data_IF_570639954087
#
_entry.id   IF_570639954087
#
_cell.length_a   1.000
_cell.length_b   1.000
_cell.length_c   1.000
_cell.angle_alpha   90.00
_cell.angle_beta   90.00
_cell.angle_gamma   90.00
#
_symmetry.space_group_name_H-M   'P 1'
#
loop_
_entity.id
_entity.type
_entity.pdbx_description
1 polymer ?
#
# COMPACT_ATOMS: atom_id res chain seq x y z
N UNK A 1 38.59 38.76 -24.79
CA UNK A 1 36.92 38.89 -25.07
C UNK A 1 36.78 37.50 -25.24
N UNK A 2 36.45 36.85 -23.73
CA UNK A 2 35.05 36.60 -23.51
C UNK A 2 33.87 36.06 -24.11
N UNK A 3 33.06 34.58 -24.33
CA UNK A 3 33.04 33.80 -22.90
C UNK A 3 32.12 32.43 -23.37
N UNK A 4 32.70 30.88 -22.43
CA UNK A 4 32.03 29.99 -23.00
C UNK A 4 31.08 30.20 -22.16
N UNK A 5 29.70 30.01 -22.11
CA UNK A 5 28.21 29.80 -20.94
C UNK A 5 28.80 28.38 -20.68
N UNK A 6 29.19 28.52 -19.28
CA UNK A 6 29.04 27.45 -18.00
C UNK A 6 27.23 27.60 -17.85
N UNK A 7 26.75 26.11 -18.79
CA UNK A 7 25.43 25.72 -18.03
C UNK A 7 26.00 24.31 -17.06
N UNK A 8 25.85 24.88 -15.62
CA UNK A 8 25.41 23.94 -14.37
C UNK A 8 24.77 22.74 -14.45
N UNK A 9 25.53 21.71 -15.04
CA UNK A 9 25.10 20.20 -14.67
C UNK A 9 24.76 20.37 -13.18
N UNK A 10 23.45 20.25 -12.52
CA UNK A 10 22.95 20.04 -11.41
C UNK A 10 23.29 18.73 -10.76
N UNK A 11 24.27 19.17 -10.20
CA UNK A 11 24.21 17.36 -9.20
C UNK A 11 23.70 16.87 -8.50
N UNK A 12 22.34 16.32 -8.85
CA UNK A 12 21.18 15.85 -7.52
C UNK A 12 21.50 13.85 -7.74
N UNK A 13 22.92 13.70 -7.43
CA UNK A 13 22.83 12.48 -7.15
C UNK A 13 23.27 12.36 -5.58
N UNK A 14 22.19 11.39 -5.09
CA UNK A 14 22.19 11.02 -4.09
C UNK A 14 21.65 11.84 -2.84
N UNK A 15 20.45 11.57 -2.04
CA UNK A 15 20.23 11.68 -0.55
C UNK A 15 18.95 11.33 -0.17
N UNK A 16 18.44 10.60 0.65
CA UNK A 16 16.89 9.56 0.65
C UNK A 16 15.82 9.79 0.07
N UNK A 17 14.99 9.01 -0.48
CA UNK A 17 13.80 8.10 -0.87
C UNK A 17 12.48 9.55 -1.33
N UNK A 18 12.27 9.11 -2.69
CA UNK A 18 11.18 10.21 -2.99
C UNK A 18 10.03 10.71 -1.78
N UNK A 19 9.35 11.32 -2.21
CA UNK A 19 8.16 12.02 -1.34
C UNK A 19 7.57 10.71 -0.85
N UNK A 20 7.12 10.16 -1.82
CA UNK A 20 6.34 8.83 -2.09
C UNK A 20 6.97 7.60 -1.10
N UNK A 21 7.78 7.25 -1.34
CA UNK A 21 9.12 6.37 -0.45
C UNK A 21 8.51 7.06 1.28
N UNK A 22 9.26 8.19 1.54
CA UNK A 22 9.09 8.90 2.65
C UNK A 22 7.48 8.39 3.51
N UNK A 23 6.33 8.82 2.71
CA UNK A 23 5.42 8.63 3.02
C UNK A 23 5.14 6.96 3.10
N UNK A 24 5.22 6.44 2.34
CA UNK A 24 5.21 4.91 2.43
C UNK A 24 6.09 4.10 3.86
N UNK A 25 7.07 4.68 3.67
CA UNK A 25 8.02 4.05 5.28
C UNK A 25 7.82 4.69 6.34
N UNK A 26 6.55 6.27 6.31
CA UNK A 26 6.67 6.73 7.57
C UNK A 26 7.56 7.52 8.21
N UNK A 27 8.40 7.73 7.27
CA UNK A 27 9.56 9.36 7.62
C UNK A 27 9.72 10.53 6.86
N UNK A 28 8.41 11.27 7.52
CA UNK A 28 8.28 12.48 7.29
C UNK A 28 8.89 13.17 7.92
N UNK A 29 9.67 14.23 7.35
CA UNK A 29 10.19 15.46 8.35
C UNK A 29 9.10 16.55 9.23
N UNK A 30 8.14 16.53 8.57
CA UNK A 30 7.06 17.52 9.21
C UNK A 30 6.19 16.65 10.35
N UNK A 31 5.09 17.56 11.19
CA UNK A 31 4.44 17.03 11.95
C UNK A 31 3.17 16.34 11.77
N UNK A 32 2.75 15.08 11.97
CA UNK A 32 1.63 14.51 11.53
C UNK A 32 0.35 15.77 12.41
N UNK A 33 -0.88 15.41 12.02
CA UNK A 33 -2.09 15.92 12.54
C UNK A 33 -2.12 15.28 13.78
N UNK A 34 -3.23 15.49 14.18
CA UNK A 34 -3.51 14.24 15.48
C UNK A 34 -4.57 12.54 14.58
N UNK A 35 -4.62 11.99 15.48
CA UNK A 35 -4.56 10.48 15.36
C UNK A 35 -6.28 10.54 14.63
N UNK A 36 -6.50 10.21 13.20
CA UNK A 36 -8.23 9.80 12.89
C UNK A 36 -8.29 8.26 12.73
N UNK A 37 -9.41 8.05 13.30
CA UNK A 37 -9.55 6.64 13.36
C UNK A 37 -10.36 5.91 12.39
N UNK A 38 -9.91 4.89 11.41
CA UNK A 38 -10.81 4.11 10.11
C UNK A 38 -10.91 2.49 10.62
N UNK A 39 -11.53 2.50 10.14
CA UNK A 39 -11.60 0.80 9.77
C UNK A 39 -11.16 0.76 8.42
N UNK A 40 -10.10 -0.93 8.72
CA UNK A 40 -9.70 -1.83 7.54
C UNK A 40 -10.52 -3.30 7.47
N UNK A 41 -11.84 -3.51 6.43
CA UNK A 41 -11.96 -4.64 6.28
C UNK A 41 -11.10 -5.40 4.97
N UNK A 42 -10.11 -6.49 5.64
CA UNK A 42 -9.50 -6.91 4.71
C UNK A 42 -10.23 -8.34 4.04
N UNK A 43 -10.44 -9.03 3.36
CA UNK A 43 -10.32 -10.28 2.63
C UNK A 43 -9.90 -10.78 1.74
N UNK A 44 -10.17 -12.08 0.84
CA UNK A 44 -8.95 -12.87 0.02
C UNK A 44 -9.91 -13.65 -1.14
N UNK A 45 -9.93 -13.10 -2.07
CA UNK A 45 -10.74 -14.01 -3.21
C UNK A 45 -9.61 -15.34 -3.71
N UNK A 46 -9.46 -16.35 -3.04
CA UNK A 46 -8.59 -17.67 -3.48
C UNK A 46 -9.22 -17.96 -5.19
N UNK A 47 -7.95 -18.15 -5.63
CA UNK A 47 -8.09 -19.08 -7.56
C UNK A 47 -7.36 -19.57 -7.36
N UNK A 48 -7.11 -20.92 -8.88
CA UNK A 48 -6.19 -21.56 -9.42
C UNK A 48 -6.41 -22.95 -9.06
N UNK A 49 -5.91 -23.63 -9.88
CA UNK A 49 -5.83 -24.98 -9.54
C UNK A 49 -5.34 -25.50 -7.81
N UNK A 50 -5.99 -26.80 -7.42
CA UNK A 50 -6.30 -26.86 -6.32
C UNK A 50 -6.36 -26.19 -4.84
N UNK A 51 -6.91 -24.89 -5.35
CA UNK A 51 -7.37 -23.92 -4.00
C UNK A 51 -8.17 -24.47 -2.96
N UNK A 52 -7.85 -24.94 -1.78
CA UNK A 52 -9.33 -25.49 -0.85
C UNK A 52 -9.86 -24.24 -0.38
N UNK A 53 -11.53 -25.44 -1.05
CA UNK A 53 -12.96 -24.66 -0.62
C UNK A 53 -12.79 -23.34 0.85
N UNK A 54 -12.28 -24.08 1.99
CA UNK A 54 -12.29 -23.29 2.82
C UNK A 54 -11.45 -21.58 2.77
N UNK A 55 -10.15 -21.70 1.46
CA UNK A 55 -9.35 -20.65 1.40
C UNK A 55 -9.69 -20.06 0.28
N UNK A 56 -11.09 -20.45 -0.58
CA UNK A 56 -11.76 -19.48 -1.62
C UNK A 56 -12.05 -18.37 -1.33
N UNK A 57 -12.99 -18.37 -0.14
CA UNK A 57 -13.07 -17.23 0.30
C UNK A 57 -13.28 -17.64 1.80
N UNK A 58 -11.92 -17.15 2.74
CA UNK A 58 -11.95 -17.39 4.10
C UNK A 58 -12.66 -15.97 5.11
N UNK A 59 -12.68 -15.95 6.02
CA UNK A 59 -13.34 -15.14 7.06
C UNK A 59 -12.59 -13.67 6.60
N UNK A 60 -13.53 -12.58 6.51
CA UNK A 60 -13.12 -11.12 5.95
C UNK A 60 -12.50 -10.77 7.74
N UNK A 61 -11.21 -10.01 8.23
CA UNK A 61 -11.45 -8.93 8.96
C UNK A 61 -11.46 -7.96 9.04
N UNK A 62 -11.70 -7.33 10.00
CA UNK A 62 -11.67 -5.68 10.05
C UNK A 62 -11.16 -5.57 11.42
N UNK A 63 -10.45 -4.25 11.11
CA UNK A 63 -9.33 -3.98 11.69
C UNK A 63 -9.44 -2.40 12.28
N UNK A 64 -9.27 -1.92 13.37
CA UNK A 64 -9.45 -0.20 13.43
C UNK A 64 -7.78 -0.08 13.85
N UNK A 65 -7.54 1.49 12.89
CA UNK A 65 -6.62 1.84 13.14
C UNK A 65 -6.46 3.62 12.89
N UNK A 66 -5.42 4.19 13.59
CA UNK A 66 -5.13 5.36 13.51
C UNK A 66 -4.49 5.78 11.64
N UNK A 67 -4.82 6.75 11.20
CA UNK A 67 -4.51 7.31 10.30
C UNK A 67 -3.70 9.00 10.27
N UNK A 68 -3.12 9.79 9.63
CA UNK A 68 -2.22 10.90 9.73
C UNK A 68 -2.22 11.57 8.57
N UNK A 69 -2.23 12.75 8.67
CA UNK A 69 -2.21 13.84 7.82
C UNK A 69 -0.71 14.86 7.91
N UNK A 70 -0.08 15.28 6.71
CA UNK A 70 0.74 16.67 6.67
C UNK A 70 0.28 17.89 6.33
N UNK A 71 0.56 18.79 6.67
CA UNK A 71 0.40 20.00 5.77
C UNK A 71 1.88 20.84 5.93
N UNK A 72 2.10 21.02 4.52
CA UNK A 72 3.22 22.11 4.07
C UNK A 72 2.78 23.02 3.89
N UNK A 73 3.38 24.51 4.60
CA UNK A 73 3.36 25.46 5.10
C UNK A 73 3.41 26.60 3.11
N UNK A 74 3.83 25.77 2.17
CA UNK A 74 4.10 25.86 0.82
C UNK A 74 3.11 25.29 0.19
N UNK A 75 1.74 23.91 0.74
CA UNK A 75 0.98 23.13 -0.15
C UNK A 75 -0.67 24.15 0.13
N UNK A 76 -1.30 24.03 -0.82
CA UNK A 76 -2.92 24.48 -0.15
C UNK A 76 -3.63 23.30 -0.17
N UNK A 77 -3.12 22.00 -0.09
CA UNK A 77 -4.01 20.83 0.16
C UNK A 77 -3.38 20.10 1.15
N UNK A 78 -3.76 19.31 2.16
CA UNK A 78 -2.93 18.37 3.04
C UNK A 78 -2.09 17.14 2.43
N UNK A 79 -1.48 16.53 3.31
CA UNK A 79 -1.04 15.19 2.21
C UNK A 79 -1.90 14.38 2.32
N UNK A 80 -1.76 12.90 1.88
CA UNK A 80 -3.00 11.90 1.69
C UNK A 80 -2.92 10.82 3.01
N UNK A 81 -4.04 10.45 3.73
CA UNK A 81 -3.91 9.67 4.87
C UNK A 81 -2.66 8.85 5.03
N UNK A 82 -2.23 8.53 6.12
CA UNK A 82 -1.02 7.24 6.15
C UNK A 82 -1.59 6.38 7.44
N UNK A 83 -1.58 5.37 7.47
CA UNK A 83 -2.31 4.90 8.49
C UNK A 83 -1.24 3.55 8.32
N UNK A 84 -1.18 2.82 9.82
CA UNK A 84 -0.67 1.06 10.07
C UNK A 84 -1.45 0.74 10.52
N UNK A 85 -2.10 -0.65 9.73
CA UNK A 85 -2.79 -1.58 10.17
C UNK A 85 -2.02 -2.72 11.03
N UNK A 86 -2.13 -3.12 12.29
CA UNK A 86 -1.36 -4.02 12.94
C UNK A 86 -2.26 -5.31 12.62
N UNK A 87 -1.56 -6.36 11.85
CA UNK A 87 -2.55 -7.44 11.90
C UNK A 87 -2.13 -8.47 13.03
N UNK A 88 -1.26 -8.53 14.03
CA UNK A 88 -0.76 -9.30 15.48
C UNK A 88 -1.92 -8.96 16.13
N UNK A 89 -3.20 -8.01 16.05
CA UNK A 89 -4.29 -7.66 17.11
C UNK A 89 -5.41 -8.80 16.85
N UNK A 90 -4.94 -9.28 15.86
CA UNK A 90 -6.22 -10.25 15.57
C UNK A 90 -5.41 -11.68 16.06
N UNK A 91 -6.48 -12.44 17.23
CA UNK A 91 -6.21 -13.71 17.60
C UNK A 91 -5.67 -14.77 17.00
N UNK A 92 -5.47 -14.95 15.92
CA UNK A 92 -5.17 -15.69 14.91
C UNK A 92 -4.15 -16.69 15.97
N UNK A 93 -4.41 -18.07 16.29
CA UNK A 93 -3.41 -18.97 17.11
C UNK A 93 -1.96 -18.82 17.03
N UNK A 94 -1.19 -18.14 16.27
CA UNK A 94 0.13 -18.33 16.48
C UNK A 94 0.96 -17.14 16.05
N UNK A 95 0.19 -15.95 16.40
CA UNK A 95 0.82 -14.45 15.39
C UNK A 95 1.17 -14.65 14.20
N UNK A 96 0.82 -15.84 13.36
CA UNK A 96 1.15 -15.80 12.25
C UNK A 96 0.12 -14.75 10.76
N UNK A 97 -0.43 -13.87 11.49
CA UNK A 97 -1.18 -13.17 10.52
C UNK A 97 -2.07 -13.61 9.75
N UNK A 98 -2.65 -12.72 8.66
CA UNK A 98 -4.10 -13.30 7.82
C UNK A 98 -3.82 -14.29 6.86
N UNK A 99 -4.34 -15.54 6.88
CA UNK A 99 -3.82 -16.81 6.33
C UNK A 99 -4.95 -16.23 4.72
N UNK A 100 -3.66 -16.52 3.75
CA UNK A 100 -3.98 -16.56 2.20
C UNK A 100 -3.97 -17.36 1.32
N UNK A 101 -4.68 -17.92 -0.01
CA UNK A 101 -4.16 -18.87 -0.42
C UNK A 101 -3.12 -18.72 -1.26
N UNK A 102 -2.30 -19.62 -1.99
CA UNK A 102 -1.20 -19.25 -2.96
C UNK A 102 -1.33 -18.67 -3.88
N UNK A 103 -2.28 -18.13 -4.60
CA UNK A 103 -3.21 -17.64 -5.50
C UNK A 103 -4.03 -16.58 -5.54
N UNK A 104 -4.36 -15.44 -6.04
CA UNK A 104 -5.58 -15.02 -5.51
C UNK A 104 -5.98 -13.23 -5.99
N UNK A 105 -6.83 -12.90 -4.84
CA UNK A 105 -6.91 -11.29 -4.86
C UNK A 105 -7.48 -10.77 -3.59
N UNK A 106 -6.43 -10.10 -2.83
CA UNK A 106 -6.75 -9.67 -1.78
C UNK A 106 -7.42 -8.45 -2.39
N UNK A 107 -8.68 -7.94 -1.22
CA UNK A 107 -9.70 -7.03 -1.07
C UNK A 107 -9.49 -6.34 0.48
N UNK A 108 -9.05 -5.08 0.21
CA UNK A 108 -8.62 -4.43 1.44
C UNK A 108 -9.52 -2.97 1.33
N UNK A 109 -10.88 -2.57 1.68
CA UNK A 109 -11.85 -1.91 2.59
C UNK A 109 -11.50 -0.89 3.44
N UNK A 110 -10.96 0.60 2.69
CA UNK A 110 -11.03 1.43 3.98
C UNK A 110 -12.17 2.46 4.08
N UNK A 111 -12.77 2.27 5.55
CA UNK A 111 -13.70 2.82 6.05
C UNK A 111 -13.84 3.88 6.79
N UNK A 112 -14.49 4.95 6.76
CA UNK A 112 -14.06 5.98 8.11
C UNK A 112 -15.10 5.35 9.52
N UNK A 113 -15.21 6.43 9.72
CA UNK A 113 -15.93 6.57 11.37
C UNK A 113 -17.57 6.36 11.35
N UNK A 114 -18.26 6.90 9.96
CA UNK A 114 -19.35 6.48 9.23
C UNK A 114 -19.53 5.25 8.86
N UNK A 115 -18.71 4.54 8.81
CA UNK A 115 -18.50 3.14 7.92
C UNK A 115 -18.79 3.22 6.55
N UNK A 116 -18.19 4.15 6.08
CA UNK A 116 -18.21 4.51 4.66
C UNK A 116 -17.27 4.29 4.26
N UNK A 117 -16.93 3.26 3.11
CA UNK A 117 -16.03 3.42 2.16
C UNK A 117 -15.42 4.27 1.78
N UNK A 118 -14.32 4.79 2.17
CA UNK A 118 -13.09 5.69 1.75
C UNK A 118 -12.30 5.20 0.26
N UNK A 119 -11.86 3.66 0.42
CA UNK A 119 -10.94 3.53 -0.64
C UNK A 119 -10.89 2.00 -0.50
N UNK A 120 -10.83 1.23 -1.77
CA UNK A 120 -10.59 -0.20 -2.13
C UNK A 120 -9.47 -0.20 -3.04
N UNK A 121 -8.65 -1.64 -2.10
CA UNK A 121 -7.84 -1.73 -2.95
C UNK A 121 -8.23 -3.65 -3.58
N UNK A 122 -7.58 -3.60 -5.02
CA UNK A 122 -7.76 -4.83 -5.59
C UNK A 122 -6.50 -5.74 -5.86
N UNK A 123 -5.57 -6.37 -5.10
CA UNK A 123 -4.47 -6.51 -5.16
C UNK A 123 -4.40 -8.23 -6.07
N UNK A 124 -4.39 -8.43 -6.91
CA UNK A 124 -3.85 -9.99 -7.57
C UNK A 124 -2.35 -10.37 -7.08
N UNK A 125 -2.31 -11.41 -7.02
CA UNK A 125 -1.39 -12.00 -6.40
C UNK A 125 -0.84 -13.71 -7.27
N UNK A 126 -0.19 -14.32 -7.41
CA UNK A 126 0.48 -15.52 -7.68
C UNK A 126 2.04 -15.61 -7.07
N UNK A 127 1.94 -16.99 -5.89
CA UNK A 127 2.80 -16.75 -4.80
C UNK A 127 3.26 -18.10 -5.02
N UNK A 128 2.84 -18.74 -5.83
CA UNK A 128 2.77 -20.40 -6.23
C UNK A 128 4.58 -20.66 -6.21
N UNK A 129 4.92 -20.00 -6.70
CA UNK A 129 6.79 -19.86 -7.21
C UNK A 129 7.47 -19.82 -6.13
N UNK A 130 7.02 -18.94 -5.03
CA UNK A 130 7.63 -18.54 -3.47
C UNK A 130 8.15 -19.57 -2.54
N UNK A 131 9.81 -19.93 -2.20
CA UNK A 131 9.58 -21.30 -1.63
C UNK A 131 10.01 -21.13 -0.07
N UNK A 132 9.82 -22.17 0.76
CA UNK A 132 9.21 -22.38 2.18
C UNK A 132 10.03 -21.74 3.09
N UNK A 133 9.63 -21.24 3.56
CA UNK A 133 10.34 -20.07 4.91
C UNK A 133 10.95 -18.31 4.18
N UNK A 134 10.21 -18.29 3.08
CA UNK A 134 10.75 -17.22 2.37
C UNK A 134 9.38 -16.04 2.69
N UNK A 135 9.86 -14.96 2.86
CA UNK A 135 9.01 -13.88 2.34
C UNK A 135 9.20 -12.78 1.26
N UNK A 136 8.25 -11.71 1.05
CA UNK A 136 8.38 -10.65 0.27
C UNK A 136 7.19 -9.83 0.39
N UNK A 137 7.18 -8.72 -0.56
CA UNK A 137 5.51 -7.84 0.13
C UNK A 137 5.12 -7.76 -1.63
N UNK A 138 3.99 -7.50 -1.27
CA UNK A 138 2.95 -6.37 -2.37
C UNK A 138 2.71 -5.12 -1.85
N UNK A 139 2.96 -4.56 -3.12
CA UNK A 139 2.62 -3.17 -2.89
C UNK A 139 1.82 -2.94 -4.09
N UNK A 140 0.41 -2.28 -3.85
CA UNK A 140 -0.19 -1.53 -4.88
C UNK A 140 -0.59 0.37 -4.52
N UNK A 141 0.14 0.72 -5.51
CA UNK A 141 0.07 2.38 -5.89
C UNK A 141 -0.52 2.90 -7.14
N UNK A 142 -1.21 4.09 -6.36
CA UNK A 142 -2.53 4.43 -7.51
C UNK A 142 -2.67 6.02 -7.46
N UNK A 143 -2.17 6.09 -8.54
CA UNK A 143 -1.59 7.57 -9.07
C UNK A 143 -2.74 8.59 -9.56
N UNK A 144 -3.16 9.46 -9.29
CA UNK A 144 -3.84 10.20 -10.65
C UNK A 144 -2.75 11.23 -11.13
N UNK A 145 -3.56 11.19 -12.49
CA UNK A 145 -2.94 11.84 -13.42
C UNK A 145 -4.08 13.06 -13.94
N UNK A 146 -4.02 14.12 -13.82
CA UNK A 146 -4.81 15.39 -14.57
C UNK A 146 -4.21 16.15 -15.67
N UNK A 147 -4.82 15.66 -16.54
CA UNK A 147 -4.83 15.97 -18.20
C UNK A 147 -4.02 17.73 -18.06
N UNK A 148 -3.26 17.68 -18.58
CA UNK A 148 -2.55 18.77 -18.66
C UNK A 148 -1.28 19.45 -17.76
N UNK A 149 -1.06 18.43 -16.52
CA UNK A 149 -0.11 18.18 -16.23
C UNK A 149 0.97 16.98 -16.14
N UNK A 150 2.33 17.07 -16.29
CA UNK A 150 3.39 16.05 -16.70
C UNK A 150 3.65 15.37 -15.45
N UNK A 151 3.34 15.64 -14.05
CA UNK A 151 3.73 14.92 -13.25
C UNK A 151 2.67 14.25 -12.66
N UNK A 152 2.40 12.92 -12.75
CA UNK A 152 1.47 12.05 -11.47
C UNK A 152 1.81 12.00 -10.08
N UNK A 153 0.54 12.31 -9.67
CA UNK A 153 0.48 12.03 -8.03
C UNK A 153 0.12 11.11 -7.13
N UNK A 154 0.94 10.50 -6.48
CA UNK A 154 0.44 9.57 -5.62
C UNK A 154 -1.19 9.51 -4.69
N UNK A 155 -1.90 9.25 -4.94
CA UNK A 155 -3.32 9.31 -4.46
C UNK A 155 -3.45 8.24 -3.33
N UNK A 156 -2.94 7.14 -3.71
CA UNK A 156 -3.39 6.03 -2.68
C UNK A 156 -2.22 4.99 -2.77
N UNK A 157 -1.76 4.01 -1.93
CA UNK A 157 -0.85 2.84 -1.93
C UNK A 157 -1.17 1.84 -0.86
N UNK A 158 -0.62 0.70 -0.87
CA UNK A 158 -1.08 0.09 0.06
C UNK A 158 0.49 -1.04 0.26
N UNK A 159 1.37 -1.36 1.26
CA UNK A 159 2.51 -2.41 0.97
C UNK A 159 1.81 -3.54 2.14
N UNK A 160 2.05 -4.12 2.20
CA UNK A 160 1.86 -5.95 2.40
C UNK A 160 2.91 -6.59 2.45
N UNK A 161 3.06 -7.29 3.48
CA UNK A 161 4.39 -8.05 4.00
C UNK A 161 3.40 -9.69 3.52
N UNK A 162 4.00 -10.72 3.21
CA UNK A 162 3.68 -11.99 2.99
C UNK A 162 5.22 -13.03 3.24
N UNK A 163 4.83 -14.15 3.99
CA UNK A 163 5.41 -14.96 4.15
C UNK A 163 5.03 -16.22 4.43
N UNK A 164 5.79 -17.42 3.62
CA UNK A 164 5.36 -18.65 3.35
C UNK A 164 5.72 -19.56 4.14
N UNK A 165 4.76 -20.19 5.46
CA UNK A 165 5.46 -21.27 6.27
C UNK A 165 5.75 -22.59 5.86
N UNK A 166 4.32 -23.12 4.96
CA UNK A 166 5.09 -24.12 4.70
C UNK A 166 4.65 -24.68 3.24
N UNK A 167 4.74 -25.94 2.84
CA UNK A 167 3.82 -26.35 1.46
C UNK A 167 2.80 -25.50 0.96
N UNK A 168 1.41 -25.53 1.43
CA UNK A 168 0.21 -24.58 1.37
C UNK A 168 0.37 -23.36 1.86
N UNK A 169 0.85 -23.01 2.84
CA UNK A 169 0.17 -21.90 3.74
C UNK A 169 1.20 -20.81 3.68
N UNK A 170 0.78 -19.66 3.37
CA UNK A 170 0.98 -18.41 3.04
C UNK A 170 -0.04 -17.07 3.96
N UNK A 171 0.60 -16.37 4.32
CA UNK A 171 0.26 -15.55 5.35
C UNK A 171 0.39 -14.00 5.04
N UNK A 172 -0.66 -12.54 5.03
CA UNK A 172 -0.26 -11.73 5.18
C UNK A 172 -0.15 -11.23 6.35
N UNK A 173 1.25 -10.77 6.99
CA UNK A 173 2.11 -10.23 8.38
C UNK A 173 2.26 -9.13 9.09
N UNK A 174 2.50 -8.55 9.53
CA UNK A 174 3.31 -7.78 10.08
C UNK A 174 2.55 -6.38 9.91
N UNK A 175 3.23 -4.85 10.10
CA UNK A 175 2.12 -4.19 10.10
C UNK A 175 1.99 -3.85 8.55
N UNK A 176 0.77 -3.57 8.51
CA UNK A 176 0.45 -3.35 6.31
C UNK A 176 0.17 -1.69 6.66
N UNK A 177 1.34 -1.08 5.98
CA UNK A 177 1.11 0.69 5.76
C UNK A 177 0.31 0.52 4.51
N UNK A 178 -0.87 1.69 4.95
CA UNK A 178 -1.92 2.16 3.89
C UNK A 178 -1.51 3.72 3.62
N UNK A 179 -1.81 4.36 2.55
CA UNK A 179 -2.32 5.67 2.27
C UNK A 179 -3.37 5.90 1.53
N UNK A 180 -3.85 6.61 1.81
CA UNK A 180 -4.92 7.31 0.65
C UNK A 180 -5.44 8.54 1.01
N UNK A 181 -6.58 9.12 -0.19
CA UNK A 181 -6.72 10.55 -0.34
C UNK A 181 -7.66 10.54 0.46
N UNK A 182 -8.10 12.09 0.79
CA UNK A 182 -8.62 13.02 1.96
C UNK A 182 -10.53 12.79 1.02
N UNK A 183 -10.49 13.00 0.05
CA UNK A 183 -11.79 12.68 -0.92
C UNK A 183 -12.14 11.27 -1.29
N UNK A 184 -13.59 10.85 -1.28
CA UNK A 184 -14.29 9.76 -1.42
C UNK A 184 -14.71 10.39 -3.14
N UNK A 185 -14.18 9.10 -3.79
CA UNK A 185 -13.74 8.88 -5.46
C UNK A 185 -14.64 10.11 -6.19
N UNK A 186 -14.77 11.27 -5.93
CA UNK A 186 -15.30 12.22 -6.83
C UNK A 186 -14.00 12.31 -8.43
N UNK A 187 -14.20 11.30 -9.21
CA UNK A 187 -13.47 11.60 -10.43
C UNK A 187 -13.66 12.63 -11.02
N UNK A 188 -13.08 13.85 -11.06
CA UNK A 188 -13.37 15.01 -11.78
C UNK A 188 -13.24 14.62 -13.37
N UNK A 189 -14.29 15.13 -13.80
CA UNK A 189 -14.19 14.80 -15.66
C UNK A 189 -12.56 15.10 -16.02
N UNK A 190 -11.73 14.21 -16.29
CA UNK A 190 -10.55 14.07 -17.07
C UNK A 190 -9.24 13.86 -16.20
N UNK A 191 -9.75 13.39 -14.69
CA UNK A 191 -8.95 12.67 -13.86
C UNK A 191 -8.72 11.34 -14.13
N UNK A 192 -7.70 10.17 -14.32
CA UNK A 192 -7.67 9.11 -14.20
C UNK A 192 -6.81 8.78 -13.39
N UNK A 193 -7.36 7.45 -13.25
CA UNK A 193 -6.14 6.92 -12.32
C UNK A 193 -5.70 5.78 -12.55
N UNK A 194 -3.61 5.31 -12.74
CA UNK A 194 -3.14 4.78 -13.04
C UNK A 194 -2.44 3.64 -11.59
N UNK A 195 -2.64 2.06 -11.93
CA UNK A 195 -3.22 1.43 -10.84
C UNK A 195 -1.59 0.84 -11.29
N UNK A 196 0.04 0.89 -10.43
CA UNK A 196 0.56 0.14 -10.31
C UNK A 196 0.88 -1.05 -9.41
N UNK A 197 0.66 -2.62 -9.87
CA UNK A 197 0.75 -3.68 -8.86
C UNK A 197 2.12 -3.88 -8.95
N UNK A 198 2.62 -4.36 -7.71
CA UNK A 198 4.13 -5.01 -7.98
C UNK A 198 4.84 -5.35 -6.60
N UNK A 199 5.50 -6.48 -6.86
CA UNK A 199 6.51 -7.29 -5.93
C UNK A 199 8.30 -6.61 -5.83
N UNK A 200 9.06 -7.20 -5.08
CA UNK A 200 10.49 -7.00 -5.32
C UNK A 200 10.66 -7.45 -6.47
N UNK A 201 11.65 -6.69 -7.52
CA UNK A 201 11.89 -7.02 -8.46
C UNK A 201 12.94 -8.49 -8.33
N UNK A 202 14.10 -7.78 -7.87
CA UNK A 202 15.60 -8.35 -7.53
C UNK A 202 16.25 -8.08 -6.23
N UNK A 203 16.24 -9.74 -5.30
CA UNK A 203 15.67 -10.77 -5.23
C UNK A 203 13.54 -10.53 -5.08
N UNK A 204 13.31 -11.24 -5.58
CA UNK A 204 11.87 -11.49 -5.68
C UNK A 204 11.43 -11.85 -4.40
N UNK A 205 11.98 -12.52 -3.70
CA UNK A 205 12.22 -13.41 -2.07
C UNK A 205 12.93 -13.13 -1.30
N UNK A 206 12.50 -12.75 0.04
CA UNK A 206 13.88 -13.31 1.27
C UNK A 206 14.30 -14.42 2.01
N UNK A 207 14.62 -15.48 2.78
CA UNK A 207 14.92 -16.08 3.40
C UNK A 207 14.16 -15.09 5.08
#
# INVERSE_FOLDING_TARGET
PSSIPNEVSTPFGSLVGSYEESILTGRMSTLPSLPLWFIAQMGVLGSGPGCPSKLRCPPHISIDFPAYFYTHEEESAPSPYVGTLDLALDPSPRDLGYRIPGQGRLQIIIKNSQKTAVRLFLIPYNLQDMPIGYKTFLRQMIYRETVGKPRRVLGSAIHLHIRRTSRTRWYVYGPVRVVFGHRVLEQGIGDHEVVETGGPQDPQWVP
#
